data_IF_700230959041
#
_entry.id   IF_700230959041
#
_cell.length_a   1.000
_cell.length_b   1.000
_cell.length_c   1.000
_cell.angle_alpha   90.00
_cell.angle_beta   90.00
_cell.angle_gamma   90.00
#
_symmetry.space_group_name_H-M   'P 1'
#
loop_
_entity.id
_entity.type
_entity.pdbx_description
1 polymer ?
#
# COMPACT_ATOMS: atom_id res chain seq x y z
N UNK A 1 -2.10 9.86 -19.54
CA UNK A 1 -1.32 8.75 -18.71
C UNK A 1 -0.70 9.93 -17.31
N UNK A 2 -0.87 11.37 -17.29
CA UNK A 2 -0.39 11.96 -16.41
C UNK A 2 -1.07 11.59 -15.40
N UNK A 3 -2.66 11.74 -15.74
CA UNK A 3 -3.31 11.62 -14.07
C UNK A 3 -3.48 10.86 -13.49
N UNK A 4 -3.28 9.03 -14.48
CA UNK A 4 -3.26 7.89 -13.48
C UNK A 4 -1.87 8.27 -12.96
N UNK A 5 -0.95 8.69 -13.02
CA UNK A 5 0.61 8.95 -11.93
C UNK A 5 0.52 9.55 -10.90
N UNK A 6 -0.64 11.34 -11.06
CA UNK A 6 -0.75 12.19 -9.87
C UNK A 6 -1.59 10.98 -9.03
N UNK A 7 -2.42 10.26 -9.27
CA UNK A 7 -3.14 9.59 -8.52
C UNK A 7 -2.30 8.52 -7.55
N UNK A 8 -1.29 7.23 -8.54
CA UNK A 8 -0.58 6.81 -7.52
C UNK A 8 -0.09 6.99 -6.63
N UNK A 9 1.11 8.62 -6.86
CA UNK A 9 1.57 9.41 -6.07
C UNK A 9 0.85 9.86 -4.73
N UNK A 10 -0.41 10.46 -5.03
CA UNK A 10 -1.49 10.49 -3.38
C UNK A 10 -1.02 9.12 -3.00
N UNK A 11 -1.72 8.24 -3.22
CA UNK A 11 -1.76 6.67 -2.82
C UNK A 11 -0.37 6.68 -2.01
N UNK A 12 0.75 6.75 -2.24
CA UNK A 12 2.12 6.38 -1.78
C UNK A 12 2.13 7.34 -0.53
N UNK A 13 1.94 8.79 -1.00
CA UNK A 13 1.97 9.44 0.29
C UNK A 13 1.27 9.18 1.62
N UNK A 14 -0.56 8.79 0.95
CA UNK A 14 -1.35 8.39 1.98
C UNK A 14 -0.97 7.21 2.93
N UNK A 15 -0.45 6.20 2.14
CA UNK A 15 0.49 5.14 2.86
C UNK A 15 1.62 5.25 3.76
N UNK A 16 2.32 6.30 3.50
CA UNK A 16 3.31 6.97 4.52
C UNK A 16 3.00 7.27 5.62
N UNK A 17 2.41 8.58 5.46
CA UNK A 17 1.29 9.06 6.38
C UNK A 17 0.63 8.30 7.32
N UNK A 18 -0.12 7.43 6.95
CA UNK A 18 -1.22 6.31 7.96
C UNK A 18 -0.37 5.25 8.62
N UNK A 19 1.07 4.90 7.61
CA UNK A 19 1.81 4.13 8.87
C UNK A 19 2.46 4.64 9.32
N UNK A 20 3.17 6.17 9.53
CA UNK A 20 4.17 6.66 10.48
C UNK A 20 3.25 7.16 11.52
N UNK A 21 2.14 7.90 11.28
CA UNK A 21 1.33 8.00 11.96
C UNK A 21 0.45 7.14 12.94
N UNK A 22 0.52 5.66 12.76
CA UNK A 22 -0.29 4.55 13.18
C UNK A 22 0.85 4.44 14.24
N UNK A 23 2.13 4.45 13.96
CA UNK A 23 3.30 4.04 14.89
C UNK A 23 3.10 5.09 15.66
N UNK A 24 3.25 6.33 15.50
CA UNK A 24 3.28 7.07 16.66
C UNK A 24 1.76 7.38 17.61
N UNK A 25 0.99 7.10 16.86
CA UNK A 25 -0.11 6.58 17.33
C UNK A 25 -0.21 5.45 19.00
N UNK A 26 0.40 4.09 18.31
CA UNK A 26 0.38 2.92 18.69
C UNK A 26 1.78 3.25 19.98
N UNK A 27 2.62 3.93 19.87
CA UNK A 27 3.68 4.22 20.65
C UNK A 27 2.96 5.02 21.78
N UNK A 28 2.60 6.07 21.72
CA UNK A 28 2.10 6.72 22.28
C UNK A 28 0.73 6.37 23.41
N UNK A 29 -0.14 5.55 22.72
CA UNK A 29 -0.65 4.56 23.80
C UNK A 29 -0.43 3.34 24.38
N UNK A 30 1.24 3.02 24.44
CA UNK A 30 1.61 2.42 25.05
C UNK A 30 1.55 0.51 23.88
N UNK A 31 0.81 0.72 23.01
CA UNK A 31 0.73 -0.34 22.41
C UNK A 31 1.93 -1.73 21.53
N UNK A 32 3.09 -0.70 21.69
CA UNK A 32 4.56 -0.58 21.23
C UNK A 32 5.29 -0.21 22.52
N UNK A 33 6.40 -0.80 22.68
CA UNK A 33 7.43 -0.12 23.91
C UNK A 33 8.24 0.68 23.35
N UNK A 34 8.76 1.61 24.32
CA UNK A 34 9.46 2.58 23.91
C UNK A 34 8.67 4.23 23.98
N UNK A 35 7.38 4.15 24.11
CA UNK A 35 6.67 5.38 24.61
C UNK A 35 7.46 6.84 23.22
N UNK A 36 7.27 7.77 23.64
CA UNK A 36 7.54 9.27 23.31
C UNK A 36 9.04 9.06 22.09
N UNK A 37 10.02 8.25 22.70
CA UNK A 37 11.08 8.01 21.54
C UNK A 37 11.08 7.09 20.54
N UNK A 38 9.92 6.35 20.79
CA UNK A 38 9.74 5.58 19.72
C UNK A 38 8.88 6.11 18.35
N UNK A 39 7.54 6.81 19.25
CA UNK A 39 6.77 7.76 18.72
C UNK A 39 7.68 8.55 17.56
N UNK A 40 8.33 9.67 18.38
CA UNK A 40 9.25 10.75 17.51
C UNK A 40 10.15 10.22 16.23
N UNK A 41 10.72 9.15 16.57
CA UNK A 41 11.69 8.08 15.32
C UNK A 41 10.94 8.04 14.24
N UNK A 42 9.11 7.14 14.89
CA UNK A 42 8.32 7.19 13.75
C UNK A 42 7.77 8.47 12.89
N UNK A 43 7.50 9.10 13.95
CA UNK A 43 7.44 11.11 12.69
C UNK A 43 8.34 11.21 11.86
N UNK A 44 9.67 11.12 12.79
CA UNK A 44 10.77 11.96 11.61
C UNK A 44 11.20 10.93 10.59
N UNK A 45 11.41 9.36 10.77
CA UNK A 45 11.20 8.52 9.69
C UNK A 45 10.23 8.82 8.84
N UNK A 46 8.67 9.22 9.49
CA UNK A 46 7.68 9.51 8.54
C UNK A 46 8.22 10.73 7.10
N UNK A 47 8.38 11.82 7.93
CA UNK A 47 8.92 12.86 7.25
C UNK A 47 9.86 12.38 6.31
N UNK A 48 10.94 11.61 6.25
CA UNK A 48 12.26 11.47 5.22
C UNK A 48 12.02 10.65 4.33
N UNK A 49 10.48 9.33 4.79
CA UNK A 49 10.23 8.25 3.55
C UNK A 49 9.26 9.90 2.34
N UNK A 50 8.46 10.89 2.96
CA UNK A 50 7.96 11.30 2.51
C UNK A 50 8.73 12.29 1.30
N UNK A 51 9.84 12.60 2.22
CA UNK A 51 10.65 12.74 1.09
C UNK A 51 11.47 12.13 0.25
N UNK A 52 11.71 11.06 0.28
CA UNK A 52 11.67 9.94 -0.30
C UNK A 52 10.94 9.81 -1.95
N UNK A 53 9.53 9.33 -1.10
CA UNK A 53 8.73 9.22 -2.25
C UNK A 53 8.71 10.15 -3.58
N UNK A 54 8.84 11.52 -3.01
CA UNK A 54 8.88 12.54 -3.58
C UNK A 54 10.42 12.87 -4.60
N UNK A 55 11.29 12.35 -3.89
CA UNK A 55 12.40 12.32 -4.37
C UNK A 55 12.29 11.24 -5.63
N UNK A 56 11.74 9.72 -5.48
CA UNK A 56 11.77 9.12 -6.50
C UNK A 56 10.45 9.73 -7.85
N UNK A 57 9.69 10.17 -7.18
CA UNK A 57 8.59 11.14 -8.29
C UNK A 57 9.49 12.25 -9.47
N UNK A 58 10.02 13.16 -8.54
CA UNK A 58 11.01 14.27 -9.31
C UNK A 58 11.89 13.70 -10.03
N UNK A 59 12.72 12.67 -9.66
CA UNK A 59 13.67 11.81 -10.33
C UNK A 59 13.78 10.64 -11.61
N UNK A 60 12.69 10.86 -11.30
CA UNK A 60 12.01 9.23 -12.23
C UNK A 60 12.23 9.57 -13.91
N UNK A 61 12.32 10.45 -13.63
CA UNK A 61 13.43 10.92 -16.09
C UNK A 61 15.01 11.00 -15.54
N UNK A 62 15.43 11.08 -14.71
CA UNK A 62 17.29 11.06 -14.36
C UNK A 62 17.46 9.85 -14.41
N UNK A 63 18.90 9.19 -14.67
CA UNK A 63 19.49 8.58 -14.50
C UNK A 63 19.25 7.19 -13.58
N UNK A 64 19.13 7.77 -12.36
CA UNK A 64 18.77 7.02 -10.70
C UNK A 64 17.36 6.49 -10.82
N UNK A 65 16.29 7.01 -11.54
CA UNK A 65 14.88 7.20 -11.63
C UNK A 65 14.48 5.54 -11.48
N UNK A 66 15.11 4.54 -12.85
CA UNK A 66 14.78 3.39 -12.26
C UNK A 66 15.46 2.42 -11.16
N UNK A 67 16.53 2.78 -10.34
CA UNK A 67 16.81 2.51 -8.80
C UNK A 67 15.97 2.82 -8.21
N UNK A 68 16.02 3.74 -7.91
CA UNK A 68 14.84 4.74 -6.63
C UNK A 68 13.47 4.02 -7.15
N UNK A 69 12.97 4.09 -8.17
CA UNK A 69 11.63 3.47 -8.44
C UNK A 69 11.83 1.73 -7.84
N UNK A 70 12.73 1.02 -7.96
CA UNK A 70 12.48 -0.59 -7.17
C UNK A 70 12.82 -0.22 -6.16
N UNK A 71 14.15 0.64 -4.87
CA UNK A 71 14.00 0.91 -3.85
C UNK A 71 12.04 1.00 -3.21
N UNK A 72 11.84 1.95 -4.06
CA UNK A 72 10.45 2.50 -3.43
C UNK A 72 9.31 0.93 -3.12
N UNK A 73 9.27 0.47 -4.45
CA UNK A 73 8.83 -1.05 -4.84
C UNK A 73 9.23 -2.13 -3.48
N UNK A 74 10.68 -2.61 -3.54
CA UNK A 74 10.49 -3.03 -2.64
C UNK A 74 10.48 -3.07 -0.57
N UNK A 75 10.56 -1.54 -0.73
CA UNK A 75 10.21 -1.18 0.65
C UNK A 75 8.92 -1.29 0.65
N UNK A 76 7.91 -1.29 0.09
CA UNK A 76 6.54 -1.75 0.26
C UNK A 76 6.17 -2.65 0.86
N UNK A 77 6.95 -3.65 -0.10
CA UNK A 77 6.64 -5.37 0.36
C UNK A 77 7.69 -5.63 1.65
N UNK A 78 8.49 -4.92 2.09
CA UNK A 78 9.41 -5.52 3.35
C UNK A 78 8.09 -4.74 4.31
N UNK A 79 7.67 -3.66 4.12
CA UNK A 79 6.22 -2.99 4.87
C UNK A 79 5.16 -4.22 4.83
N UNK A 80 4.42 -4.12 4.12
CA UNK A 80 3.70 -5.15 4.09
C UNK A 80 4.50 -7.04 4.82
N UNK A 81 5.32 -7.32 4.58
CA UNK A 81 5.71 -8.44 4.98
C UNK A 81 5.86 -8.27 6.77
N UNK A 82 6.44 -6.77 6.89
CA UNK A 82 6.60 -6.40 8.71
C UNK A 82 5.10 -6.08 9.41
N UNK A 83 3.58 -6.11 9.09
CA UNK A 83 2.76 -5.46 8.82
C UNK A 83 2.52 -6.85 9.32
N UNK A 84 2.63 -7.61 8.41
CA UNK A 84 1.47 -9.20 8.86
C UNK A 84 2.14 -10.02 9.52
N UNK A 85 3.37 -9.76 9.32
CA UNK A 85 3.95 -10.40 10.62
C UNK A 85 4.12 -10.26 12.34
N UNK A 86 3.58 -8.06 12.52
CA UNK A 86 3.41 -8.16 13.38
C UNK A 86 1.81 -8.59 13.66
N UNK A 87 0.75 -8.54 13.47
CA UNK A 87 -0.55 -8.67 12.81
C UNK A 87 -0.64 -10.44 13.30
N UNK A 88 0.06 -11.19 13.10
CA UNK A 88 0.22 -12.76 13.49
C UNK A 88 1.36 -12.89 14.34
N UNK A 89 1.76 -11.60 14.90
CA UNK A 89 2.58 -11.87 16.59
C UNK A 89 3.94 -12.52 16.38
N UNK A 90 4.15 -12.55 15.01
CA UNK A 90 5.71 -12.99 14.77
C UNK A 90 6.93 -11.68 15.19
N UNK A 91 6.01 -10.66 15.19
CA UNK A 91 6.78 -9.29 15.60
C UNK A 91 6.09 -8.68 16.50
N UNK A 92 6.75 -8.51 17.87
CA UNK A 92 6.06 -7.75 18.60
C UNK A 92 4.89 -8.73 19.70
N UNK A 93 5.12 -10.45 19.85
CA UNK A 93 3.93 -10.72 20.12
C UNK A 93 4.08 -10.68 21.50
N UNK A 94 5.35 -9.91 22.53
CA UNK A 94 4.88 -9.51 23.67
C UNK A 94 4.82 -8.50 24.10
N UNK A 95 4.36 -7.43 23.00
CA UNK A 95 3.85 -6.11 22.92
C UNK A 95 2.21 -5.97 23.64
N UNK A 96 1.85 -5.30 24.33
CA UNK A 96 0.48 -5.10 25.00
C UNK A 96 -0.62 -4.41 23.83
N UNK A 97 -0.37 -5.31 22.69
CA UNK A 97 -1.09 -5.50 21.38
C UNK A 97 -2.48 -5.33 21.64
N UNK A 98 -3.81 -4.61 21.91
CA UNK A 98 -5.14 -5.73 21.46
C UNK A 98 -5.59 -6.12 20.15
N UNK A 99 -5.93 -7.11 20.31
CA UNK A 99 -6.45 -8.10 19.37
C UNK A 99 -6.71 -7.18 17.99
N UNK A 100 -8.09 -6.32 18.29
CA UNK A 100 -8.25 -5.30 16.89
C UNK A 100 -7.21 -4.63 16.48
N UNK A 101 -6.35 -4.49 16.80
CA UNK A 101 -5.25 -3.31 16.25
C UNK A 101 -4.39 -4.47 15.33
N UNK A 102 -4.37 -5.93 15.51
CA UNK A 102 -3.67 -6.68 15.18
C UNK A 102 -4.24 -7.29 13.92
N UNK A 103 -5.30 -7.22 13.94
CA UNK A 103 -6.83 -7.39 12.75
C UNK A 103 -6.59 -6.42 11.71
N UNK A 104 -6.24 -4.85 13.00
CA UNK A 104 -5.97 -3.45 11.71
C UNK A 104 -4.68 -4.02 11.03
N UNK A 105 -4.01 -4.38 11.69
CA UNK A 105 -2.52 -4.30 10.46
C UNK A 105 -3.50 -5.45 9.52
N UNK A 106 -3.17 -6.51 10.01
CA UNK A 106 -3.78 -7.39 8.93
C UNK A 106 -4.87 -7.40 7.82
N UNK A 107 -5.91 -6.47 8.07
CA UNK A 107 -7.11 -5.23 6.94
C UNK A 107 -5.97 -4.26 6.33
N UNK A 108 -5.17 -3.71 6.76
CA UNK A 108 -3.99 -2.87 6.17
C UNK A 108 -2.81 -3.37 5.19
N UNK A 109 -2.47 -4.42 5.31
CA UNK A 109 -1.92 -5.33 5.03
C UNK A 109 -2.61 -5.65 3.42
N UNK A 110 -4.06 -6.74 4.00
CA UNK A 110 -4.88 -6.71 2.54
C UNK A 110 -5.31 -5.75 1.73
N UNK A 111 -5.33 -4.25 1.94
CA UNK A 111 -5.19 -3.13 1.13
C UNK A 111 -4.27 -2.95 0.72
N UNK A 112 -3.30 -3.18 0.90
CA UNK A 112 -1.85 -2.91 0.36
C UNK A 112 -1.54 -3.90 -0.78
N UNK A 113 -1.98 -5.23 -0.56
CA UNK A 113 -1.66 -6.50 -1.55
C UNK A 113 -2.66 -6.24 -2.70
N UNK A 114 -4.07 -5.84 -2.13
CA UNK A 114 -5.13 -5.08 -3.01
C UNK A 114 -4.45 -4.47 -4.32
N UNK A 115 -4.02 -3.28 -3.52
CA UNK A 115 -3.19 -2.04 -4.39
C UNK A 115 -2.42 -2.77 -5.89
N UNK A 116 -1.13 -3.92 -5.15
CA UNK A 116 -0.50 -4.53 -5.86
C UNK A 116 -1.00 -5.20 -6.96
N UNK A 117 -2.66 -5.74 -7.08
CA UNK A 117 -3.01 -6.72 -7.34
C UNK A 117 -3.54 -5.55 -8.72
N UNK A 118 -4.47 -4.83 -8.10
CA UNK A 118 -4.89 -3.67 -9.06
C UNK A 118 -3.51 -3.20 -10.13
N UNK A 119 -2.47 -2.92 -9.66
CA UNK A 119 -1.18 -2.74 -10.55
C UNK A 119 -0.86 -3.53 -11.52
N UNK A 120 -1.03 -5.08 -11.48
CA UNK A 120 -0.65 -6.11 -12.44
C UNK A 120 -1.60 -6.07 -13.39
N UNK A 121 -2.77 -5.69 -12.54
CA UNK A 121 -3.87 -5.72 -13.66
C UNK A 121 -4.18 -4.76 -14.55
N UNK A 122 -3.72 -3.43 -14.17
CA UNK A 122 -3.14 -2.38 -15.39
C UNK A 122 -2.33 -2.33 -16.21
N UNK A 123 -1.26 -3.09 -15.69
CA UNK A 123 -0.32 -3.14 -16.37
C UNK A 123 -0.24 -4.29 -17.60
N UNK A 124 -1.07 -4.87 -17.35
CA UNK A 124 -1.54 -6.36 -18.30
C UNK A 124 -2.80 -5.72 -19.40
N UNK A 125 -3.67 -4.90 -19.07
CA UNK A 125 -4.69 -3.96 -19.37
C UNK A 125 -4.12 -2.78 -20.55
N UNK A 126 -2.84 -2.22 -20.42
CA UNK A 126 -2.35 -1.72 -20.89
C UNK A 126 -1.91 -1.68 -22.06
N UNK A 127 -0.79 -2.95 -21.88
CA UNK A 127 0.00 -3.86 -22.00
C UNK A 127 -1.09 -4.20 -23.87
N UNK A 128 -2.61 -4.83 -23.56
CA UNK A 128 -3.23 -5.18 -24.41
C UNK A 128 -3.81 -4.42 -25.56
N UNK A 129 -3.57 -3.17 -24.84
CA UNK A 129 -4.35 -2.08 -25.34
C UNK A 129 -3.46 -1.39 -26.19
N UNK A 130 -2.31 -1.01 -26.34
CA UNK A 130 -1.44 -1.01 -26.69
C UNK A 130 -0.50 -1.82 -27.81
N UNK A 131 -1.04 -3.04 -27.87
CA UNK A 131 -1.21 -4.01 -28.84
C UNK A 131 -2.15 -4.13 -29.73
N UNK A 132 -3.64 -3.67 -29.46
CA UNK A 132 -4.45 -3.67 -30.34
C UNK A 132 -4.18 -2.49 -31.33
N UNK A 133 -3.85 -1.21 -30.51
CA UNK A 133 -3.26 -0.10 -31.30
C UNK A 133 -2.53 -0.43 -32.29
N UNK A 134 -1.58 -1.24 -32.44
CA UNK A 134 -0.12 -1.56 -33.10
C UNK A 134 -0.79 -2.69 -34.29
N UNK A 135 -1.77 -3.70 -34.16
CA UNK A 135 -1.96 -4.75 -34.62
C UNK A 135 -3.48 -5.08 -35.15
N UNK A 136 -4.63 -4.04 -35.00
CA UNK A 136 -5.90 -4.07 -34.78
C UNK A 136 -6.28 -5.33 -33.72
N UNK A 137 -7.72 -4.95 -33.39
CA UNK A 137 -8.78 -5.30 -32.81
C UNK A 137 -8.81 -6.73 -33.06
N UNK A 138 -8.81 -7.56 -32.23
CA UNK A 138 -8.90 -9.04 -32.19
C UNK A 138 -10.46 -10.14 -31.11
N UNK A 139 -11.03 -10.86 -31.57
CA UNK A 139 -12.14 -11.30 -30.12
C UNK A 139 -11.56 -11.90 -29.30
N UNK A 140 -10.26 -11.85 -29.14
CA UNK A 140 -9.58 -12.68 -27.92
C UNK A 140 -9.07 -11.55 -27.03
N UNK A 141 -7.75 -10.54 -28.05
CA UNK A 141 -7.58 -9.38 -27.08
C UNK A 141 -8.95 -8.31 -26.57
N UNK A 142 -10.35 -8.68 -27.02
CA UNK A 142 -10.94 -7.93 -26.52
C UNK A 142 -11.90 -8.56 -25.16
N UNK A 143 -11.88 -10.07 -25.18
CA UNK A 143 -11.78 -10.57 -24.22
C UNK A 143 -11.03 -10.87 -22.87
N UNK A 144 -9.71 -10.29 -23.41
CA UNK A 144 -8.73 -10.18 -22.40
C UNK A 144 -8.57 -8.77 -21.84
N UNK A 145 -9.09 -7.71 -22.52
CA UNK A 145 -9.39 -6.43 -21.76
C UNK A 145 -10.42 -6.40 -20.85
N UNK A 146 -11.97 -6.88 -21.54
CA UNK A 146 -13.18 -7.68 -20.57
C UNK A 146 -12.20 -8.36 -18.96
N UNK A 147 -11.06 -9.31 -19.26
CA UNK A 147 -11.21 -10.24 -18.25
C UNK A 147 -10.43 -9.09 -17.14
N UNK A 148 -9.34 -8.55 -17.57
CA UNK A 148 -8.30 -7.64 -16.76
C UNK A 148 -9.38 -6.36 -16.44
N UNK A 149 -10.00 -5.66 -16.90
CA UNK A 149 -11.12 -4.60 -16.65
C UNK A 149 -12.05 -5.56 -15.35
N UNK A 150 -12.71 -6.74 -15.31
CA UNK A 150 -13.22 -7.55 -14.32
C UNK A 150 -12.55 -7.61 -12.92
N UNK A 151 -11.32 -7.97 -13.09
CA UNK A 151 -10.55 -8.38 -12.27
C UNK A 151 -10.03 -7.29 -11.47
N UNK A 152 -9.34 -6.19 -12.23
CA UNK A 152 -9.43 -5.10 -11.73
C UNK A 152 -10.03 -4.31 -10.47
N UNK A 153 -11.58 -4.81 -11.07
CA UNK A 153 -12.96 -3.97 -10.33
C UNK A 153 -12.92 -5.00 -8.98
N UNK A 154 -12.93 -6.03 -9.49
CA UNK A 154 -13.02 -7.08 -8.49
C UNK A 154 -12.07 -7.09 -7.26
N UNK A 155 -11.04 -6.96 -7.30
CA UNK A 155 -9.98 -6.43 -6.35
C UNK A 155 -9.92 -4.91 -5.63
N UNK A 156 -10.60 -3.82 -6.43
CA UNK A 156 -11.05 -2.63 -5.75
C UNK A 156 -12.08 -2.63 -4.90
N UNK A 157 -13.08 -3.71 -5.34
CA UNK A 157 -14.02 -4.08 -4.81
C UNK A 157 -14.10 -4.43 -3.56
N UNK A 158 -12.78 -5.47 -3.33
CA UNK A 158 -12.18 -6.40 -2.05
C UNK A 158 -11.36 -5.36 -0.92
N UNK A 159 -10.81 -4.09 -1.67
CA UNK A 159 -10.42 -3.25 -1.15
C UNK A 159 -10.83 -2.50 -0.36
N UNK A 160 -11.86 -1.83 -0.98
CA UNK A 160 -13.04 -1.38 0.31
C UNK A 160 -13.83 -2.05 1.07
N UNK A 161 -13.59 -3.33 1.06
CA UNK A 161 -14.21 -4.45 1.76
C UNK A 161 -13.34 -4.11 3.11
N UNK A 162 -11.27 -4.32 2.77
CA UNK A 162 -10.97 -3.69 4.04
C UNK A 162 -11.02 -2.81 4.71
N UNK A 163 -11.30 -1.72 4.00
CA UNK A 163 -11.08 -0.27 3.62
C UNK A 163 -12.31 -0.07 5.34
N UNK A 164 -13.38 -0.66 5.14
CA UNK A 164 -14.60 -1.05 5.55
C UNK A 164 -14.33 -1.79 7.44
N UNK A 165 -13.67 -2.77 6.95
CA UNK A 165 -13.00 -3.59 8.27
C UNK A 165 -12.35 -2.89 9.16
N UNK A 166 -11.24 -1.83 8.69
CA UNK A 166 -10.37 -1.10 9.24
C UNK A 166 -11.24 0.04 9.67
N UNK A 167 -11.78 0.80 9.53
CA UNK A 167 -12.91 1.50 9.99
C UNK A 167 -14.01 0.96 11.23
N UNK A 168 -14.64 -0.17 10.71
CA UNK A 168 -14.84 -0.72 12.12
C UNK A 168 -14.30 -1.30 13.37
N UNK A 169 -13.33 -1.47 13.01
CA UNK A 169 -12.41 -2.07 13.86
C UNK A 169 -12.14 -1.04 14.79
N UNK A 170 -11.69 0.24 13.72
CA UNK A 170 -11.39 1.51 14.97
C UNK A 170 -12.57 1.82 15.76
N UNK A 171 -13.35 1.62 15.39
CA UNK A 171 -14.52 2.36 16.14
C UNK A 171 -15.44 1.55 17.32
N UNK A 172 -15.58 -0.05 16.65
CA UNK A 172 -15.91 -1.03 17.51
C UNK A 172 -15.05 -1.69 19.09
N UNK A 173 -13.78 -1.91 18.17
CA UNK A 173 -12.47 -2.13 19.39
C UNK A 173 -13.18 -3.29 20.04
N UNK A 174 -13.42 -4.47 19.30
CA UNK A 174 -13.73 -5.75 20.16
C UNK A 174 -12.46 -6.23 20.90
N UNK A 175 -12.91 -6.82 21.84
CA UNK A 175 -12.01 -7.03 22.68
C UNK A 175 -11.44 -8.54 22.27
#
# INVERSE_FOLDING_TARGET
MDHVMHVDQHVRYALVLQTSLGIVLAANYGFIPGGAPVAFAAAAFGILWLGFVEAVHRLRKHEAGPLLGKIDRVSRYILMAVLLATSLSLIGGAWPMPGWLRWKLAAFTGVMACGVGIRFALIAHFRTWAQMAASGVTPERNALIRATYVQATAVLVLLWVFIGVIVWLSIAKPV
#
